data_IF_070180294390
#
_entry.id   IF_070180294390
#
_cell.length_a   1.000
_cell.length_b   1.000
_cell.length_c   1.000
_cell.angle_alpha   90.00
_cell.angle_beta   90.00
_cell.angle_gamma   90.00
#
_symmetry.space_group_name_H-M   'P 1'
#
loop_
_entity.id
_entity.type
_entity.pdbx_description
1 polymer ?
#
# COMPACT_ATOMS: atom_id res chain seq x y z
N UNK A 1 -1.62 18.91 27.41
CA UNK A 1 -2.03 17.89 26.65
C UNK A 1 -1.50 17.23 25.50
N UNK A 2 -0.90 16.95 25.29
CA UNK A 2 0.12 16.48 24.09
C UNK A 2 -0.57 16.54 22.84
N UNK A 3 -0.85 17.38 22.20
CA UNK A 3 -1.73 17.05 21.07
C UNK A 3 -1.24 15.66 20.19
N UNK A 4 -2.77 15.15 19.15
CA UNK A 4 -2.89 14.27 18.50
C UNK A 4 -1.62 14.22 17.42
N UNK A 5 -1.13 15.79 17.07
CA UNK A 5 0.14 15.96 16.39
C UNK A 5 1.62 15.61 16.64
N UNK A 6 1.56 15.43 17.68
CA UNK A 6 2.95 15.59 18.60
C UNK A 6 3.10 14.09 18.50
N UNK A 7 1.87 13.54 18.72
CA UNK A 7 2.23 11.71 18.99
C UNK A 7 2.15 11.43 17.85
N UNK A 8 1.67 11.86 16.79
CA UNK A 8 1.49 11.08 15.73
C UNK A 8 3.07 11.53 15.17
N UNK A 9 4.36 12.76 15.51
CA UNK A 9 5.38 12.45 14.47
C UNK A 9 6.55 11.52 15.99
N UNK A 10 5.63 11.35 17.19
CA UNK A 10 6.55 10.10 17.40
C UNK A 10 6.73 8.84 17.31
N UNK A 11 5.41 8.48 17.13
CA UNK A 11 4.72 7.30 16.20
C UNK A 11 5.31 7.07 14.98
N UNK A 12 5.49 7.91 14.39
CA UNK A 12 6.30 8.13 13.05
C UNK A 12 7.88 7.87 12.94
N UNK A 13 8.56 8.23 14.10
CA UNK A 13 9.77 8.38 13.98
C UNK A 13 9.84 6.83 15.28
N UNK A 14 8.98 6.02 15.13
CA UNK A 14 9.23 4.40 15.70
C UNK A 14 9.34 3.59 14.54
N UNK A 15 8.35 3.97 13.17
CA UNK A 15 8.30 2.91 12.36
C UNK A 15 9.07 3.43 11.12
N UNK A 16 9.45 4.94 11.35
CA UNK A 16 10.60 5.16 10.13
C UNK A 16 11.22 4.09 9.79
N UNK A 17 12.35 3.48 10.73
CA UNK A 17 13.20 2.80 10.17
C UNK A 17 12.96 1.43 9.33
N UNK A 18 11.88 0.74 9.91
CA UNK A 18 11.44 -0.63 9.12
C UNK A 18 10.18 -0.62 8.00
N UNK A 19 9.88 0.27 8.11
CA UNK A 19 9.51 1.03 6.78
C UNK A 19 10.17 1.47 5.48
N UNK A 20 11.42 2.43 6.09
CA UNK A 20 11.92 2.52 4.29
C UNK A 20 12.69 1.29 4.74
N UNK A 21 13.30 0.30 5.27
CA UNK A 21 14.02 -1.10 4.98
C UNK A 21 13.14 -2.07 4.18
N UNK A 22 11.63 -1.97 4.22
CA UNK A 22 11.01 -2.47 3.49
C UNK A 22 10.88 -2.45 2.31
N UNK A 23 10.77 -1.11 2.51
CA UNK A 23 10.67 -0.34 0.83
C UNK A 23 12.20 -0.82 0.10
N UNK A 24 12.96 -0.28 0.66
CA UNK A 24 14.04 -0.11 -0.15
C UNK A 24 14.42 -1.99 -0.64
N UNK A 25 13.86 -2.80 0.15
CA UNK A 25 13.97 -4.36 0.34
C UNK A 25 13.13 -4.65 -1.15
N UNK A 26 11.57 -4.18 -1.12
CA UNK A 26 10.39 -3.99 -2.09
C UNK A 26 11.17 -3.52 -3.39
N UNK A 27 11.82 -2.58 -3.19
CA UNK A 27 11.60 -1.61 -4.69
C UNK A 27 13.14 -2.32 -4.84
N UNK A 28 14.08 -3.34 -4.62
CA UNK A 28 15.20 -3.72 -4.94
C UNK A 28 14.39 -5.48 -5.35
N UNK A 29 13.85 -5.89 -5.21
CA UNK A 29 13.40 -7.04 -5.63
C UNK A 29 12.40 -6.94 -6.78
N UNK A 30 11.75 -5.62 -6.63
CA UNK A 30 11.12 -5.60 -7.85
C UNK A 30 11.50 -5.03 -9.39
N UNK A 31 12.45 -4.34 -8.70
CA UNK A 31 13.59 -3.94 -10.16
C UNK A 31 14.25 -5.20 -10.51
N UNK A 32 15.06 -6.10 -9.85
CA UNK A 32 16.02 -7.48 -9.72
C UNK A 32 14.26 -8.72 -10.92
N UNK A 33 13.84 -8.43 -10.34
CA UNK A 33 12.61 -9.01 -10.97
C UNK A 33 12.10 -8.49 -12.30
N UNK A 34 11.74 -7.05 -12.51
CA UNK A 34 11.36 -6.45 -14.00
C UNK A 34 12.70 -6.74 -14.70
N UNK A 35 14.19 -6.78 -14.14
CA UNK A 35 15.22 -6.80 -14.69
C UNK A 35 15.74 -8.66 -15.85
N UNK A 36 15.22 -9.37 -15.02
CA UNK A 36 15.27 -10.86 -15.13
C UNK A 36 14.23 -10.75 -16.44
N UNK A 37 13.04 -10.54 -15.99
CA UNK A 37 12.18 -11.05 -16.72
C UNK A 37 12.14 -10.33 -18.09
N UNK A 38 13.01 -8.99 -18.41
CA UNK A 38 13.31 -8.19 -19.27
C UNK A 38 14.08 -9.03 -20.22
N UNK A 39 15.14 -9.62 -19.95
CA UNK A 39 16.17 -10.54 -20.06
C UNK A 39 15.73 -11.79 -20.94
N UNK A 40 14.57 -12.32 -20.48
CA UNK A 40 13.92 -13.68 -21.04
C UNK A 40 13.33 -13.42 -22.93
N UNK A 41 13.80 -14.43 -23.65
CA UNK A 41 13.41 -14.50 -24.96
C UNK A 41 11.72 -14.11 -24.91
N UNK A 42 10.61 -14.51 -24.11
CA UNK A 42 9.45 -13.96 -23.96
C UNK A 42 9.39 -12.11 -23.91
N UNK A 43 10.23 -11.51 -23.69
CA UNK A 43 10.02 -10.40 -23.44
C UNK A 43 10.19 -9.49 -24.55
N UNK A 44 11.20 -9.90 -25.37
CA UNK A 44 11.12 -9.74 -27.02
C UNK A 44 10.01 -8.51 -27.45
N UNK A 45 10.27 -7.42 -27.83
CA UNK A 45 9.46 -6.41 -28.08
C UNK A 45 8.42 -6.43 -27.24
N UNK A 46 8.33 -6.35 -26.09
CA UNK A 46 6.77 -6.49 -25.14
C UNK A 46 7.36 -4.94 -24.96
N UNK A 47 5.86 -4.03 -24.63
CA UNK A 47 5.50 -2.94 -23.59
C UNK A 47 5.91 -2.93 -22.36
N UNK A 48 6.71 -1.90 -21.95
CA UNK A 48 6.82 -1.30 -20.39
C UNK A 48 5.65 -2.16 -19.37
N UNK A 49 4.50 -1.78 -19.58
CA UNK A 49 3.49 -1.97 -19.02
C UNK A 49 3.45 -3.71 -18.79
N UNK A 50 3.62 -4.59 -19.65
CA UNK A 50 3.48 -5.87 -20.01
C UNK A 50 4.29 -6.36 -19.27
N UNK A 51 5.82 -5.99 -19.55
CA UNK A 51 6.99 -6.33 -18.48
C UNK A 51 6.59 -6.41 -16.82
N UNK A 52 5.92 -4.98 -16.71
CA UNK A 52 5.67 -4.65 -15.11
C UNK A 52 4.61 -6.15 -14.85
N UNK A 53 4.00 -6.51 -15.67
CA UNK A 53 2.63 -7.46 -15.22
C UNK A 53 2.89 -8.36 -14.98
N UNK A 54 3.99 -8.64 -16.23
CA UNK A 54 4.63 -10.31 -16.19
C UNK A 54 5.78 -10.71 -15.35
N UNK A 55 6.54 -9.67 -14.80
CA UNK A 55 7.40 -10.11 -13.70
C UNK A 55 7.03 -10.12 -12.57
N UNK A 56 5.78 -10.44 -12.26
CA UNK A 56 5.08 -10.37 -10.93
C UNK A 56 5.18 -9.25 -9.80
N UNK A 57 6.07 -8.06 -10.54
CA UNK A 57 6.50 -6.55 -9.79
C UNK A 57 5.49 -6.44 -8.74
N UNK A 58 4.31 -6.51 -9.39
CA UNK A 58 3.13 -6.43 -8.63
C UNK A 58 2.73 -6.67 -7.20
N UNK A 59 3.09 -8.33 -7.68
CA UNK A 59 2.69 -9.38 -6.37
C UNK A 59 3.82 -8.86 -5.02
N UNK A 60 5.29 -8.31 -5.77
CA UNK A 60 5.72 -7.82 -4.79
C UNK A 60 5.54 -6.39 -3.91
N UNK A 61 5.06 -5.68 -4.64
CA UNK A 61 4.27 -4.50 -4.38
C UNK A 61 3.35 -4.97 -3.26
N UNK A 62 2.23 -5.77 -3.92
CA UNK A 62 1.46 -6.09 -2.94
C UNK A 62 1.83 -6.46 -1.54
N UNK A 63 2.78 -7.61 -1.50
CA UNK A 63 3.14 -7.87 -0.27
C UNK A 63 4.22 -6.70 0.50
N UNK A 64 4.87 -5.92 -0.15
CA UNK A 64 5.88 -4.47 0.20
C UNK A 64 4.35 -4.05 1.25
N UNK A 65 3.51 -3.95 0.39
CA UNK A 65 2.50 -2.89 0.91
C UNK A 65 1.78 -3.35 2.38
N UNK A 66 1.47 -4.60 2.28
CA UNK A 66 1.02 -5.42 3.56
C UNK A 66 1.96 -5.18 4.82
N UNK A 67 3.20 -5.64 4.04
CA UNK A 67 4.55 -5.40 5.26
C UNK A 67 4.92 -3.86 6.02
N UNK A 68 4.87 -3.11 5.03
CA UNK A 68 4.46 -1.32 5.65
C UNK A 68 3.02 -1.44 6.40
N UNK A 69 1.66 -2.01 6.53
CA UNK A 69 1.15 -2.00 7.33
C UNK A 69 1.15 -2.25 7.96
N UNK A 70 1.63 -3.47 8.23
CA UNK A 70 2.50 -4.38 9.28
C UNK A 70 3.32 -3.93 10.65
N UNK A 71 4.33 -3.02 9.70
CA UNK A 71 5.47 -2.18 10.64
C UNK A 71 4.54 -1.02 11.03
N UNK A 72 3.40 -0.44 10.29
CA UNK A 72 3.24 0.90 11.04
C UNK A 72 2.04 0.44 12.41
N UNK A 73 1.96 -0.88 13.01
CA UNK A 73 1.53 -1.19 14.05
C UNK A 73 2.30 -1.21 15.05
N UNK A 74 3.39 -1.36 15.04
CA UNK A 74 4.46 -1.30 15.99
C UNK A 74 4.06 -0.31 16.77
N UNK A 75 3.96 0.70 16.78
CA UNK A 75 3.53 1.77 18.34
C UNK A 75 2.72 0.78 19.12
N UNK A 76 0.94 0.21 18.29
CA UNK A 76 0.28 -0.42 19.48
C UNK A 76 0.72 -1.67 19.90
N UNK A 77 1.50 -2.21 19.24
CA UNK A 77 2.18 -3.59 19.74
C UNK A 77 3.42 -3.04 20.83
N UNK A 78 3.97 -2.20 20.94
CA UNK A 78 4.84 -1.42 22.03
C UNK A 78 4.15 -1.05 23.42
N UNK A 79 2.83 -0.66 23.40
CA UNK A 79 1.79 -0.49 24.48
C UNK A 79 1.42 -1.51 25.41
N UNK A 80 1.56 -2.62 25.38
CA UNK A 80 1.50 -4.12 26.00
C UNK A 80 2.36 -3.63 27.05
N UNK A 81 3.50 -2.52 27.39
CA UNK A 81 3.74 -2.40 28.90
C UNK A 81 5.02 -2.98 28.63
N UNK A 82 5.84 -3.80 27.92
CA UNK A 82 6.98 -4.98 28.02
C UNK A 82 7.93 -4.29 26.77
N UNK A 83 7.79 -2.60 27.19
CA UNK A 83 9.12 -2.47 26.64
C UNK A 83 8.94 -0.50 27.69
N UNK A 84 10.02 0.11 27.76
CA UNK A 84 10.28 1.06 28.43
C UNK A 84 9.66 2.53 27.76
N UNK A 85 9.05 2.12 26.18
CA UNK A 85 8.81 2.85 25.28
C UNK A 85 7.07 2.45 26.06
N UNK A 86 6.72 1.36 25.75
CA UNK A 86 5.53 1.27 25.81
C UNK A 86 5.03 1.62 27.75
N UNK A 87 5.53 1.51 28.55
CA UNK A 87 5.50 2.39 30.07
C UNK A 87 5.12 4.02 29.96
N UNK A 88 6.19 4.01 28.80
CA UNK A 88 5.90 5.80 28.45
C UNK A 88 4.47 6.14 27.77
N UNK A 89 4.07 5.61 27.01
CA UNK A 89 2.34 5.51 26.50
C UNK A 89 1.41 5.09 27.29
N UNK A 90 2.11 4.33 28.38
CA UNK A 90 0.27 3.74 29.37
C UNK A 90 0.17 5.07 30.44
N UNK A 91 1.46 5.94 30.54
CA UNK A 91 1.72 6.71 31.03
C UNK A 91 1.52 8.43 31.22
N UNK A 92 1.17 8.75 29.86
CA UNK A 92 0.74 9.63 28.87
C UNK A 92 -0.73 9.99 29.03
N UNK A 93 -0.50 11.81 29.49
CA UNK A 93 -1.98 11.74 29.70
C UNK A 93 -2.45 12.25 28.57
N UNK A 94 -2.83 11.25 27.70
CA UNK A 94 -4.08 11.39 26.80
C UNK A 94 -5.22 10.19 26.01
N UNK A 95 -6.28 10.71 25.57
CA UNK A 95 -7.60 10.56 25.31
C UNK A 95 -7.31 9.50 24.23
N UNK A 96 -7.86 7.88 24.39
CA UNK A 96 -8.29 7.02 23.68
C UNK A 96 -8.24 7.58 22.19
N UNK A 97 -8.99 8.90 22.37
CA UNK A 97 -8.81 9.11 20.59
C UNK A 97 -8.05 9.92 20.00
N UNK A 98 -7.25 10.42 20.96
CA UNK A 98 -6.07 10.95 20.24
C UNK A 98 -5.25 9.81 20.34
N UNK A 99 -5.20 8.95 20.89
CA UNK A 99 -4.19 7.32 20.83
C UNK A 99 -4.22 7.16 19.87
N UNK A 100 -5.93 6.83 19.77
CA UNK A 100 -6.65 6.46 18.15
C UNK A 100 -5.87 7.33 16.55
N UNK A 101 -6.22 8.57 16.94
CA UNK A 101 -5.79 8.88 15.72
C UNK A 101 -4.66 9.39 15.15
N UNK A 102 -3.73 9.69 16.09
CA UNK A 102 -2.08 9.34 16.23
C UNK A 102 -1.41 8.22 14.90
N UNK A 103 -1.79 6.72 15.76
CA UNK A 103 -1.84 5.82 14.87
C UNK A 103 -2.41 6.13 13.93
N UNK A 104 -3.46 6.11 13.18
CA UNK A 104 -4.08 6.12 11.84
C UNK A 104 -3.73 7.16 10.92
N UNK A 105 -3.23 8.42 11.69
CA UNK A 105 -2.03 9.18 10.78
C UNK A 105 -0.72 8.98 10.51
N UNK A 106 -0.46 8.29 11.42
CA UNK A 106 0.97 7.54 10.95
C UNK A 106 1.01 6.61 9.99
N UNK A 107 0.01 5.59 10.36
CA UNK A 107 0.07 4.62 9.15
C UNK A 107 -0.41 4.91 7.85
N UNK A 108 -1.50 6.34 7.57
CA UNK A 108 -1.40 6.93 6.59
C UNK A 108 -0.58 7.44 5.89
N UNK A 109 0.50 8.24 6.75
CA UNK A 109 1.57 8.47 5.89
C UNK A 109 2.88 7.52 5.72
N UNK A 110 3.13 6.24 6.05
CA UNK A 110 3.45 5.09 6.07
C UNK A 110 3.27 4.61 4.58
N UNK A 111 1.57 4.33 4.30
CA UNK A 111 1.26 4.46 3.45
C UNK A 111 1.22 5.43 1.98
N UNK A 112 1.49 6.27 2.37
CA UNK A 112 1.98 7.34 1.22
C UNK A 112 3.38 7.45 1.10
N UNK A 113 4.10 6.99 1.96
CA UNK A 113 5.64 6.90 1.69
C UNK A 113 5.74 5.81 0.74
N UNK A 114 5.10 4.56 0.71
CA UNK A 114 5.27 3.43 -0.15
C UNK A 114 4.44 3.48 -1.42
N UNK A 115 3.41 4.82 -1.47
CA UNK A 115 3.20 4.78 -3.21
C UNK A 115 3.71 5.66 -3.55
N UNK A 116 4.61 7.01 -2.85
CA UNK A 116 5.32 7.80 -3.60
C UNK A 116 6.40 7.06 -3.87
N UNK A 117 7.19 6.35 -3.48
CA UNK A 117 8.13 5.11 -3.45
C UNK A 117 8.17 4.32 -4.72
N UNK A 118 7.09 4.06 -5.01
CA UNK A 118 6.95 3.01 -5.89
C UNK A 118 6.17 3.99 -7.57
N UNK A 119 5.64 5.09 -7.35
CA UNK A 119 5.88 6.00 -8.34
C UNK A 119 6.77 6.22 -9.35
N UNK A 120 8.08 6.82 -7.69
CA UNK A 120 9.30 7.29 -8.20
C UNK A 120 10.72 6.03 -8.87
N UNK A 121 9.84 4.54 -8.79
CA UNK A 121 10.07 3.68 -8.69
C UNK A 121 9.97 3.01 -10.13
N UNK A 122 8.61 3.06 -10.23
CA UNK A 122 8.06 2.77 -11.85
C UNK A 122 8.42 3.91 -12.54
N UNK A 123 8.83 4.41 -12.68
CA UNK A 123 9.78 5.84 -13.27
C UNK A 123 11.37 5.27 -13.24
N UNK A 124 12.02 4.88 -12.76
CA UNK A 124 13.15 4.44 -12.80
C UNK A 124 13.30 3.51 -13.47
N UNK A 125 12.18 2.17 -12.74
CA UNK A 125 12.81 0.87 -14.01
C UNK A 125 12.44 1.46 -15.60
N UNK A 126 11.81 2.39 -15.90
CA UNK A 126 11.30 2.35 -17.56
C UNK A 126 12.76 2.03 -18.39
N UNK A 127 13.69 3.07 -17.72
CA UNK A 127 14.89 2.99 -18.64
C UNK A 127 16.41 1.36 -18.75
N UNK A 128 16.02 1.03 -17.56
CA UNK A 128 16.59 -0.09 -17.98
C UNK A 128 15.93 -1.56 -18.28
N UNK A 129 14.69 -1.32 -18.11
CA UNK A 129 13.40 -2.53 -18.31
C UNK A 129 13.57 -2.21 -19.82
N UNK A 130 12.93 -1.30 -20.52
CA UNK A 130 13.40 -0.93 -21.98
C UNK A 130 14.68 -1.53 -22.74
N UNK A 131 15.77 -0.93 -21.96
CA UNK A 131 16.80 -1.02 -22.84
C UNK A 131 17.41 -3.06 -23.08
N UNK A 132 16.52 -2.96 -21.97
CA UNK A 132 16.97 -4.77 -21.88
C UNK A 132 15.95 -5.47 -22.93
N UNK A 133 14.35 -5.42 -23.08
CA UNK A 133 14.06 -5.61 -23.82
C UNK A 133 14.44 -5.22 -25.32
N UNK A 134 14.96 -3.96 -25.19
CA UNK A 134 15.53 -3.72 -26.87
C UNK A 134 16.61 -4.74 -27.21
N UNK A 135 17.86 -4.91 -26.42
CA UNK A 135 18.89 -5.92 -26.25
C UNK A 135 18.21 -7.03 -26.83
N UNK A 136 17.44 -7.64 -26.35
CA UNK A 136 16.79 -8.95 -26.42
C UNK A 136 16.21 -8.91 -27.36
N UNK A 137 15.34 -8.25 -27.51
CA UNK A 137 14.66 -7.94 -29.35
C UNK A 137 15.60 -8.50 -30.65
N UNK A 138 16.49 -7.71 -30.55
CA UNK A 138 17.93 -7.27 -30.92
C UNK A 138 18.81 -8.51 -31.31
N UNK A 139 19.11 -9.62 -30.15
CA UNK A 139 19.20 -11.17 -30.28
C UNK A 139 18.60 -11.85 -30.78
N UNK A 140 17.34 -11.73 -30.80
CA UNK A 140 16.22 -12.41 -31.67
C UNK A 140 15.51 -12.33 -32.59
N UNK A 141 14.99 -11.20 -33.09
CA UNK A 141 14.58 -10.71 -34.21
C UNK A 141 15.15 -9.71 -34.66
N UNK A 142 16.54 -9.71 -35.28
CA UNK A 142 17.44 -9.00 -35.90
C UNK A 142 16.47 -7.13 -36.78
N UNK A 143 15.75 -7.59 -37.48
CA UNK A 143 15.04 -7.16 -38.15
C UNK A 143 13.61 -6.29 -37.23
N UNK A 144 13.80 -6.08 -36.14
CA UNK A 144 12.91 -5.38 -35.39
C UNK A 144 13.10 -4.05 -35.25
N UNK A 145 11.89 -3.17 -35.95
CA UNK A 145 12.62 -1.67 -35.44
C UNK A 145 12.71 -1.29 -34.46
N UNK A 146 13.03 -0.92 -34.23
CA UNK A 146 13.37 0.23 -32.54
C UNK A 146 12.17 0.99 -32.48
N UNK A 147 10.85 0.50 -31.65
CA UNK A 147 9.96 1.57 -31.11
C UNK A 147 10.48 2.53 -30.90
N UNK A 148 9.96 3.36 -31.46
CA UNK A 148 10.55 5.06 -31.31
C UNK A 148 10.04 4.94 -29.35
N UNK A 149 10.51 5.28 -27.97
CA UNK A 149 10.02 4.86 -27.00
C UNK A 149 9.59 6.41 -26.51
N UNK A 150 8.23 6.14 -26.71
CA UNK A 150 7.58 7.78 -26.14
C UNK A 150 7.17 7.28 -24.39
N UNK A 151 8.09 7.99 -23.78
CA UNK A 151 8.27 7.62 -22.34
C UNK A 151 6.98 7.64 -21.57
N UNK A 152 6.44 8.87 -22.20
CA UNK A 152 5.37 9.90 -21.28
C UNK A 152 4.09 8.86 -21.85
N UNK A 153 4.02 8.17 -22.80
CA UNK A 153 2.89 7.42 -23.48
C UNK A 153 2.66 6.38 -22.38
N UNK A 154 4.01 5.71 -22.63
CA UNK A 154 4.91 4.35 -22.30
C UNK A 154 3.89 4.21 -20.29
N UNK A 155 4.65 5.64 -19.55
CA UNK A 155 4.46 5.42 -18.26
C UNK A 155 3.14 5.82 -18.11
N UNK A 156 1.97 6.28 -18.54
CA UNK A 156 0.15 6.93 -18.92
C UNK A 156 -0.06 5.60 -18.69
N UNK A 157 0.33 4.62 -19.73
CA UNK A 157 0.43 3.14 -19.81
C UNK A 157 0.75 2.40 -18.83
N UNK A 158 1.02 2.29 -17.94
CA UNK A 158 1.48 1.96 -16.77
C UNK A 158 0.31 1.27 -15.38
N UNK A 159 0.22 0.65 -14.96
CA UNK A 159 -0.76 -0.04 -13.92
C UNK A 159 -0.61 0.80 -12.59
N UNK A 160 0.60 1.36 -12.24
CA UNK A 160 1.34 1.40 -10.83
C UNK A 160 0.60 3.17 -10.96
N UNK A 161 1.14 3.57 -12.35
CA UNK A 161 1.05 5.03 -12.74
C UNK A 161 -0.36 5.10 -12.73
N UNK A 162 -1.30 4.54 -13.63
CA UNK A 162 -2.94 5.03 -13.07
C UNK A 162 -3.37 4.88 -11.69
N UNK A 163 -2.52 3.66 -11.04
CA UNK A 163 -2.98 3.83 -9.95
C UNK A 163 -2.63 4.48 -8.73
N UNK A 164 -2.04 5.43 -9.11
CA UNK A 164 -1.70 6.69 -7.83
C UNK A 164 -1.80 7.96 -8.59
N UNK A 165 -1.63 7.92 -9.77
CA UNK A 165 -2.27 8.81 -10.28
C UNK A 165 -3.55 9.01 -11.21
N UNK A 166 -4.60 8.66 -10.52
CA UNK A 166 -5.83 8.29 -11.54
C UNK A 166 -5.84 9.53 -12.39
N UNK A 167 -6.27 8.87 -13.61
CA UNK A 167 -6.91 10.30 -14.75
C UNK A 167 -8.35 10.04 -14.46
N UNK A 168 -8.94 9.14 -14.11
CA UNK A 168 -10.13 9.07 -13.77
C UNK A 168 -11.17 9.34 -12.76
N UNK A 169 -12.20 9.91 -12.78
CA UNK A 169 -12.66 10.26 -11.68
C UNK A 169 -13.10 8.99 -10.16
N UNK A 170 -13.30 7.95 -10.80
CA UNK A 170 -13.46 6.84 -10.46
C UNK A 170 -11.90 6.23 -9.29
N UNK A 171 -10.85 6.66 -10.28
CA UNK A 171 -9.40 6.42 -9.41
C UNK A 171 -9.77 7.21 -8.51
N UNK A 172 -10.24 8.73 -8.28
CA UNK A 172 -9.84 9.71 -7.60
C UNK A 172 -10.47 9.64 -6.20
N UNK A 173 -11.87 8.56 -6.48
CA UNK A 173 -12.58 8.76 -4.80
C UNK A 173 -11.67 7.00 -4.54
N UNK A 174 -11.36 5.93 -5.08
CA UNK A 174 -10.55 4.62 -4.75
C UNK A 174 -9.49 5.38 -4.05
N UNK A 175 -8.80 5.96 -4.41
CA UNK A 175 -7.57 6.14 -4.01
C UNK A 175 -7.44 6.80 -2.19
N UNK A 176 -8.10 7.66 -1.70
CA UNK A 176 -8.68 8.32 -0.79
C UNK A 176 -8.92 6.32 0.03
N UNK A 177 -10.20 5.90 -0.76
CA UNK A 177 -10.59 4.43 0.36
C UNK A 177 -8.98 3.39 0.58
N UNK A 178 -8.14 3.74 -0.39
CA UNK A 178 -6.85 2.72 0.07
C UNK A 178 -5.83 3.49 1.09
N UNK A 179 -6.45 4.33 1.49
CA UNK A 179 -5.18 4.95 2.07
C UNK A 179 -5.95 5.14 3.54
N UNK A 180 -7.24 4.90 3.62
CA UNK A 180 -8.33 5.83 4.73
C UNK A 180 -8.41 4.54 5.63
N UNK A 181 -8.98 3.52 4.54
CA UNK A 181 -9.90 2.34 5.25
C UNK A 181 -8.73 1.43 6.32
N UNK A 182 -7.78 0.81 5.54
CA UNK A 182 -6.61 0.13 6.56
C UNK A 182 -5.83 1.13 7.76
N UNK A 183 -5.91 2.72 7.41
CA UNK A 183 -5.26 3.07 8.38
C UNK A 183 -5.95 3.42 9.49
N UNK A 184 -7.43 3.37 9.65
CA UNK A 184 -8.48 3.41 10.22
C UNK A 184 -9.10 1.46 11.26
N UNK A 185 -8.76 0.67 10.42
CA UNK A 185 -8.86 -0.34 10.22
C UNK A 185 -7.95 -1.55 11.52
N UNK A 186 -6.82 -0.85 11.32
CA UNK A 186 -5.73 -1.88 11.94
C UNK A 186 -5.28 -1.50 13.74
N UNK A 187 -5.70 0.12 13.95
CA UNK A 187 -5.53 0.53 14.98
C UNK A 187 -7.03 0.59 15.93
N UNK A 188 -8.20 0.47 15.52
CA UNK A 188 -9.70 0.24 15.77
C UNK A 188 -9.48 -1.40 16.55
N UNK A 189 -8.79 -2.65 15.65
CA UNK A 189 -8.71 -3.57 16.50
C UNK A 189 -8.00 -3.87 17.77
N UNK A 190 -6.93 -2.72 18.41
CA UNK A 190 -5.99 -2.65 19.31
C UNK A 190 -6.84 -2.00 20.45
N UNK A 191 -8.03 -1.51 20.27
CA UNK A 191 -8.68 -0.82 21.76
C UNK A 191 -9.05 -1.33 22.39
N UNK A 192 -9.49 -3.01 21.40
CA UNK A 192 -10.81 -4.03 22.50
C UNK A 192 -9.68 -5.06 23.07
N UNK A 193 -9.89 -5.39 24.51
CA UNK A 193 -9.00 -6.53 25.15
C UNK A 193 -10.56 -8.07 25.02
N UNK A 194 -9.48 -9.31 24.90
CA UNK A 194 -10.54 -10.07 24.52
C UNK A 194 -10.64 -10.69 23.03
N UNK A 195 -11.90 -11.56 23.24
CA UNK A 195 -11.75 -11.80 21.82
C UNK A 195 -12.80 -10.83 20.71
N UNK A 196 -13.10 -9.57 21.38
CA UNK A 196 -12.86 -8.50 20.44
C UNK A 196 -11.54 -7.93 19.69
N UNK A 197 -10.15 -8.10 19.86
CA UNK A 197 -9.34 -8.03 19.52
C UNK A 197 -8.67 -8.94 18.44
N UNK A 198 -9.20 -10.12 18.44
CA UNK A 198 -9.13 -11.10 17.42
C UNK A 198 -9.55 -10.53 16.26
N UNK A 199 -11.49 -10.28 16.87
CA UNK A 199 -11.88 -10.35 15.55
C UNK A 199 -11.87 -9.01 14.56
N UNK A 200 -11.16 -7.78 15.79
CA UNK A 200 -10.60 -6.63 14.87
C UNK A 200 -9.56 -6.60 14.45
N UNK A 201 -8.23 -7.69 14.80
CA UNK A 201 -7.18 -8.21 13.71
C UNK A 201 -7.76 -8.73 12.42
N UNK A 202 -8.44 -9.80 12.43
CA UNK A 202 -9.11 -10.79 11.13
C UNK A 202 -9.83 -9.54 10.54
N UNK A 203 -10.42 -8.46 10.66
CA UNK A 203 -11.15 -7.77 9.55
C UNK A 203 -10.32 -6.54 8.78
N UNK A 204 -9.42 -6.44 10.36
CA UNK A 204 -8.19 -5.40 9.81
C UNK A 204 -7.65 -5.70 8.32
N UNK A 205 -6.84 -7.47 8.49
CA UNK A 205 -6.35 -7.92 7.82
C UNK A 205 -6.96 -8.21 6.29
N UNK A 206 -8.52 -8.46 6.40
CA UNK A 206 -9.19 -8.57 5.53
C UNK A 206 -9.57 -7.82 4.98
N UNK A 207 -9.69 -6.67 5.43
CA UNK A 207 -10.04 -5.28 4.83
C UNK A 207 -8.76 -4.96 3.71
N UNK A 208 -7.50 -5.03 4.22
CA UNK A 208 -5.94 -4.73 4.14
C UNK A 208 -6.04 -6.07 2.49
N UNK A 209 -6.29 -7.20 2.86
CA UNK A 209 -6.93 -8.35 1.66
C UNK A 209 -7.34 -8.31 0.66
N UNK A 210 -8.34 -7.51 0.92
CA UNK A 210 -9.38 -6.79 -0.05
C UNK A 210 -8.74 -5.75 -0.68
N UNK A 211 -8.22 -4.57 -0.36
CA UNK A 211 -7.42 -3.16 -0.41
C UNK A 211 -6.02 -4.48 -1.36
N UNK A 212 -5.83 -4.68 -0.81
CA UNK A 212 -4.14 -5.74 -1.78
C UNK A 212 -4.95 -6.33 -2.76
N UNK A 213 -5.86 -7.14 -2.63
CA UNK A 213 -6.66 -7.87 -4.14
C UNK A 213 -7.08 -7.33 -5.13
N UNK A 214 -7.74 -6.12 -4.53
CA UNK A 214 -8.02 -4.77 -5.62
C UNK A 214 -6.98 -4.05 -6.10
N UNK A 215 -6.53 -3.71 -5.48
CA UNK A 215 -4.99 -2.94 -6.20
C UNK A 215 -4.47 -4.29 -7.12
N UNK A 216 -4.11 -5.12 -6.70
CA UNK A 216 -3.84 -6.43 -7.71
C UNK A 216 -4.63 -6.56 -9.32
N UNK A 217 -5.80 -6.48 -8.59
CA UNK A 217 -7.10 -6.50 -9.61
C UNK A 217 -6.85 -5.25 -11.21
N UNK A 218 -6.60 -4.24 -10.32
CA UNK A 218 -6.42 -2.91 -11.24
C UNK A 218 -5.40 -3.37 -11.78
N UNK A 219 -4.00 -3.97 -11.56
CA UNK A 219 -2.82 -3.92 -11.71
C UNK A 219 -3.06 -5.46 -12.92
N UNK A 220 -3.89 -6.38 -13.21
CA UNK A 220 -4.24 -7.57 -14.05
C UNK A 220 -5.20 -7.11 -15.11
N UNK A 221 -6.36 -6.08 -14.83
CA UNK A 221 -7.38 -5.73 -15.64
C UNK A 221 -6.54 -4.82 -16.96
N UNK A 222 -5.71 -4.90 -17.42
CA UNK A 222 -5.60 -4.00 -18.80
C UNK A 222 -5.95 -2.61 -18.58
N UNK A 223 -6.66 -1.80 -17.19
CA UNK A 223 -7.35 -0.21 -16.97
C UNK A 223 -8.63 -0.35 -17.57
N UNK A 224 -9.12 -1.94 -18.25
CA UNK A 224 -10.43 -1.51 -18.91
C UNK A 224 -11.64 -1.93 -17.38
N UNK A 225 -12.20 -0.77 -16.67
CA UNK A 225 -12.86 -0.78 -15.80
C UNK A 225 -14.27 -1.39 -16.53
N UNK A 226 -14.51 -3.02 -16.24
CA UNK A 226 -15.37 -3.39 -16.83
C UNK A 226 -16.65 -3.64 -15.39
N UNK A 227 -17.23 -2.07 -15.36
CA UNK A 227 -18.30 -1.69 -14.52
C UNK A 227 -18.71 -2.44 -13.81
N UNK A 228 -19.31 -3.61 -14.19
CA UNK A 228 -20.23 -4.79 -14.02
C UNK A 228 -19.05 -5.93 -12.39
N UNK A 229 -18.46 -5.82 -12.99
CA UNK A 229 -17.22 -6.29 -11.93
C UNK A 229 -16.82 -6.28 -10.59
N UNK A 230 -16.47 -4.59 -10.89
CA UNK A 230 -15.75 -4.01 -9.80
C UNK A 230 -16.70 -3.21 -8.48
N UNK A 231 -18.01 -3.36 -8.81
CA UNK A 231 -19.17 -2.40 -7.93
C UNK A 231 -19.46 -3.28 -6.82
N UNK A 232 -19.31 -4.85 -6.87
CA UNK A 232 -19.77 -5.80 -5.68
C UNK A 232 -18.70 -5.81 -4.82
N UNK A 233 -17.30 -5.57 -5.08
CA UNK A 233 -15.99 -5.31 -4.36
C UNK A 233 -15.85 -4.07 -3.86
N UNK A 234 -16.34 -2.74 -4.48
CA UNK A 234 -16.45 -1.36 -3.77
C UNK A 234 -17.68 -0.92 -2.88
N UNK A 235 -18.54 -1.72 -3.21
CA UNK A 235 -19.47 -2.01 -2.32
C UNK A 235 -19.14 -2.77 -0.96
N UNK A 236 -18.44 -4.41 -1.26
CA UNK A 236 -17.88 -5.02 0.19
C UNK A 236 -16.63 -3.74 0.82
N UNK A 237 -15.95 -2.99 0.09
CA UNK A 237 -14.91 -1.93 0.67
C UNK A 237 -15.25 -1.15 1.44
N UNK A 238 -16.38 -0.27 1.27
CA UNK A 238 -17.90 0.46 1.77
C UNK A 238 -18.21 -0.07 2.95
N UNK A 239 -18.66 -1.33 3.21
CA UNK A 239 -19.57 -1.92 3.84
C UNK A 239 -18.53 -2.14 4.96
N UNK A 240 -16.81 -2.42 4.04
CA UNK A 240 -15.59 -3.04 5.85
C UNK A 240 -15.64 -0.95 6.18
N UNK A 241 -15.44 -0.35 5.14
CA UNK A 241 -15.09 0.92 6.07
C UNK A 241 -16.14 1.26 7.00
N UNK A 242 -17.24 1.72 6.53
CA UNK A 242 -18.32 1.92 7.39
C UNK A 242 -18.69 1.02 8.68
N UNK A 243 -18.50 -0.17 8.15
CA UNK A 243 -18.69 -0.96 9.83
C UNK A 243 -17.07 -1.27 10.43
N UNK A 244 -16.12 -0.28 10.05
CA UNK A 244 -14.88 -0.08 10.57
C UNK A 244 -14.85 1.62 11.64
N UNK A 245 -15.91 2.23 10.93
CA UNK A 245 -15.90 3.67 11.66
C UNK A 245 -17.20 3.54 12.31
N UNK A 246 -18.59 2.64 12.36
CA UNK A 246 -19.28 2.63 13.42
C UNK A 246 -18.66 2.23 14.51
N UNK A 247 -17.57 1.01 14.17
CA UNK A 247 -17.18 0.23 15.18
C UNK A 247 -16.18 1.06 16.13
N UNK A 248 -14.99 1.92 15.59
CA UNK A 248 -14.43 3.24 15.68
C UNK A 248 -15.24 3.68 16.63
N UNK A 249 -16.61 4.48 16.02
CA UNK A 249 -16.70 5.55 17.21
C UNK A 249 -17.55 4.41 18.33
N UNK A 250 -18.33 3.66 18.12
CA UNK A 250 -18.66 2.51 19.44
C UNK A 250 -17.36 2.61 20.02
N UNK A 251 -16.38 1.85 19.73
CA UNK A 251 -14.79 2.21 20.81
C UNK A 251 -14.09 3.15 21.92
N UNK A 252 -14.61 4.72 20.83
CA UNK A 252 -14.66 5.80 21.50
C UNK A 252 -15.60 6.13 22.84
N UNK A 253 -16.76 5.77 21.88
CA UNK A 253 -17.91 6.04 23.39
C UNK A 253 -17.61 4.85 24.34
N UNK A 254 -17.47 4.09 24.44
CA UNK A 254 -16.88 2.97 25.49
C UNK A 254 -15.78 3.00 26.20
N UNK A 255 -14.76 3.81 25.59
CA UNK A 255 -13.18 4.25 26.24
C UNK A 255 -13.21 5.31 27.31
N UNK A 256 -14.67 5.79 27.39
CA UNK A 256 -14.75 6.58 28.31
C UNK A 256 -14.55 6.51 29.79
N UNK A 257 -14.07 5.30 30.31
CA UNK A 257 -13.94 4.40 31.15
C UNK A 257 -12.60 4.01 31.24
N UNK A 258 -11.12 4.50 31.03
CA UNK A 258 -10.27 4.22 31.37
C UNK A 258 -9.29 5.37 31.64
#
# INVERSE_FOLDING_TARGET
>A
MKTWRILTAWNWRIIQKPVWLIIALGSAAQMAAVCIYSCLRTSAAITYNRVLINSLSWIIFALEFLAVLGAAQRPVLMMNGKTKLGYTMQTLPSSASTLFFSNAASTALAIMCVFVAQLLLTFIMYFPATALTTMTAQTYIPQYPMPTPDMQLSLVRTVFFNLLLPTNLFGIITLPLYIIAPSLLLPGAFFHKGMGRIFGIIIGVFGAAVCGYMLARQILARGYWNHYDTLPIIALLLVIMIFSVLWTLRTIKRAKWL
#
